data_IF_751196077400
#
_entry.id   IF_751196077400
#
_cell.length_a   1.000
_cell.length_b   1.000
_cell.length_c   1.000
_cell.angle_alpha   90.00
_cell.angle_beta   90.00
_cell.angle_gamma   90.00
#
_symmetry.space_group_name_H-M   'P 1'
#
loop_
_entity.id
_entity.type
_entity.pdbx_description
1 polymer ?
#
# COMPACT_ATOMS: atom_id res chain seq x y z
N UNK A 1 -61.94 -35.88 4.38
CA UNK A 1 -62.29 -34.70 3.44
C UNK A 1 -63.50 -34.19 3.16
N UNK A 2 -63.89 -33.11 3.64
CA UNK A 2 -64.63 -32.72 3.89
C UNK A 2 -64.92 -30.78 3.75
N UNK A 3 -65.91 -30.05 3.60
CA UNK A 3 -66.52 -29.01 3.95
C UNK A 3 -65.86 -27.83 2.66
N UNK A 4 -66.45 -27.76 1.93
CA UNK A 4 -67.23 -26.45 1.60
C UNK A 4 -67.51 -25.12 2.63
N UNK A 5 -67.35 -24.33 1.35
CA UNK A 5 -67.51 -22.08 1.30
C UNK A 5 -69.14 -22.09 1.95
N UNK A 6 -69.25 -21.32 3.06
CA UNK A 6 -70.21 -19.96 2.91
C UNK A 6 -69.90 -19.22 4.40
N UNK A 7 -70.77 -18.20 4.04
CA UNK A 7 -70.20 -16.41 3.97
C UNK A 7 -70.61 -16.07 5.24
N UNK A 8 -69.96 -14.62 5.25
CA UNK A 8 -70.23 -13.21 5.91
C UNK A 8 -71.62 -12.90 6.15
N UNK A 9 -72.27 -12.52 7.46
CA UNK A 9 -71.47 -11.01 8.06
C UNK A 9 -71.91 -10.38 9.10
N UNK A 10 -71.25 -9.38 9.29
CA UNK A 10 -71.73 -8.03 10.06
C UNK A 10 -70.79 -7.09 10.34
N UNK A 11 -71.05 -5.81 10.05
CA UNK A 11 -70.52 -4.47 10.84
C UNK A 11 -70.90 -4.06 12.29
N UNK A 12 -71.14 -2.90 12.94
CA UNK A 12 -70.28 -1.67 12.26
C UNK A 12 -69.32 -0.78 12.40
N UNK A 13 -69.21 0.21 12.22
CA UNK A 13 -69.04 1.62 12.18
C UNK A 13 -68.73 2.51 13.76
N UNK A 14 -68.18 3.15 14.53
CA UNK A 14 -68.37 4.27 14.53
C UNK A 14 -66.83 5.11 15.13
N UNK A 15 -66.89 6.12 14.11
CA UNK A 15 -65.76 7.35 15.28
C UNK A 15 -66.62 7.85 15.67
N UNK A 16 -65.82 9.08 16.47
CA UNK A 16 -65.77 10.63 16.31
C UNK A 16 -64.62 11.34 16.39
N UNK A 17 -64.37 12.29 15.82
CA UNK A 17 -62.98 12.97 16.14
C UNK A 17 -62.91 14.08 16.59
N UNK A 18 -61.92 14.82 17.02
CA UNK A 18 -61.42 15.87 17.59
C UNK A 18 -60.48 15.98 18.27
N UNK A 19 -59.64 16.82 19.22
CA UNK A 19 -58.51 17.45 18.19
C UNK A 19 -56.89 17.55 19.19
N UNK A 20 -56.35 18.21 18.56
CA UNK A 20 -54.90 18.57 18.68
C UNK A 20 -54.52 18.91 20.02
N UNK A 21 -53.15 19.05 20.95
CA UNK A 21 -52.56 19.87 21.88
C UNK A 21 -51.34 19.30 21.50
N UNK A 22 -50.17 20.22 20.72
CA UNK A 22 -49.06 20.19 20.45
C UNK A 22 -48.90 20.77 21.97
N UNK A 23 -47.48 19.90 22.33
CA UNK A 23 -46.40 20.82 23.29
C UNK A 23 -45.29 19.86 23.20
N UNK A 24 -44.44 20.98 22.74
CA UNK A 24 -42.70 20.63 22.63
C UNK A 24 -42.47 20.82 23.79
N UNK A 25 -41.29 19.57 24.29
CA UNK A 25 -40.21 19.88 24.72
C UNK A 25 -39.34 18.16 24.83
N UNK A 26 -37.96 17.97 24.83
CA UNK A 26 -36.90 18.43 25.59
C UNK A 26 -36.18 18.21 25.15
N UNK A 27 -34.85 18.62 24.76
CA UNK A 27 -33.32 18.58 24.57
C UNK A 27 -32.70 17.52 23.73
N UNK A 28 -32.32 18.62 23.30
CA UNK A 28 -31.14 17.53 22.51
C UNK A 28 -30.15 16.79 23.34
N UNK A 29 -29.48 15.52 22.59
CA UNK A 29 -28.66 14.69 22.88
C UNK A 29 -27.85 14.30 22.33
N UNK A 30 -26.06 14.96 22.33
CA UNK A 30 -25.36 14.13 21.78
C UNK A 30 -25.27 14.13 21.05
N UNK A 31 -24.28 13.48 19.83
CA UNK A 31 -23.55 12.56 19.20
C UNK A 31 -22.92 12.23 20.25
N UNK A 32 -22.78 10.88 20.40
CA UNK A 32 -22.50 9.66 20.70
C UNK A 32 -21.71 8.83 19.36
N UNK A 33 -20.13 9.35 19.21
CA UNK A 33 -19.53 8.61 18.42
C UNK A 33 -19.40 7.50 18.93
N UNK A 34 -19.65 6.47 18.59
CA UNK A 34 -19.51 5.38 18.66
C UNK A 34 -18.24 4.80 17.71
N UNK A 35 -17.47 5.02 18.71
CA UNK A 35 -16.20 4.53 18.94
C UNK A 35 -16.21 2.58 18.35
N UNK A 36 -16.11 2.34 16.48
CA UNK A 36 -16.24 1.05 16.27
C UNK A 36 -14.81 0.55 16.80
N UNK A 37 -15.28 -0.76 17.72
CA UNK A 37 -13.89 -0.87 18.04
C UNK A 37 -13.21 -1.94 16.90
N UNK A 38 -11.90 -1.43 16.74
CA UNK A 38 -11.08 -2.81 15.82
C UNK A 38 -10.86 -3.40 16.63
N UNK A 39 -11.74 -4.25 16.46
CA UNK A 39 -11.72 -6.13 16.92
C UNK A 39 -10.66 -6.66 15.50
N UNK A 40 -9.52 -6.48 16.11
CA UNK A 40 -8.40 -7.78 15.04
C UNK A 40 -9.08 -8.39 14.96
N UNK A 41 -10.00 -9.18 14.19
CA UNK A 41 -10.41 -11.07 14.27
C UNK A 41 -9.07 -11.58 13.46
N UNK A 42 -8.08 -11.90 14.79
CA UNK A 42 -7.84 -13.40 14.50
C UNK A 42 -7.46 -14.27 14.15
N UNK A 43 -8.13 -13.98 12.00
CA UNK A 43 -8.38 -15.05 11.06
C UNK A 43 -7.91 -16.35 11.15
N UNK A 44 -8.03 -17.12 12.05
CA UNK A 44 -7.71 -18.46 12.11
C UNK A 44 -7.57 -18.80 10.56
N UNK A 45 -6.14 -19.38 10.32
CA UNK A 45 -5.67 -19.40 9.22
C UNK A 45 -6.22 -21.19 9.07
N UNK A 46 -6.95 -21.61 8.12
CA UNK A 46 -7.25 -23.11 7.57
C UNK A 46 -5.75 -23.62 7.24
N UNK A 47 -5.08 -24.47 8.19
CA UNK A 47 -4.10 -25.39 8.33
C UNK A 47 -4.54 -26.49 6.81
N UNK A 48 -3.84 -25.85 5.84
CA UNK A 48 -3.94 -26.75 4.24
C UNK A 48 -2.59 -28.22 5.04
N UNK A 49 -3.33 -29.03 5.53
CA UNK A 49 -2.16 -30.30 5.96
C UNK A 49 -1.51 -30.86 4.97
N UNK A 50 -0.36 -30.38 4.64
CA UNK A 50 0.32 -31.41 4.11
C UNK A 50 0.90 -32.30 4.97
N UNK A 51 1.02 -33.63 4.61
CA UNK A 51 1.17 -34.65 5.82
C UNK A 51 2.57 -34.45 5.93
N UNK A 52 3.33 -33.40 6.76
CA UNK A 52 4.63 -33.91 7.36
C UNK A 52 4.44 -34.90 8.32
N UNK A 53 4.75 -36.08 8.20
CA UNK A 53 5.18 -37.15 8.84
C UNK A 53 5.69 -36.64 10.36
N UNK A 54 4.88 -37.00 10.90
CA UNK A 54 5.30 -37.09 12.61
C UNK A 54 6.57 -38.14 12.94
N UNK A 55 7.65 -38.07 13.13
CA UNK A 55 8.80 -38.92 13.47
C UNK A 55 8.35 -38.93 15.02
N UNK A 56 7.49 -39.78 15.53
CA UNK A 56 7.34 -40.56 17.19
C UNK A 56 8.65 -40.27 17.87
N UNK A 57 8.86 -40.19 18.83
CA UNK A 57 9.93 -39.98 19.94
C UNK A 57 9.92 -41.72 20.13
N UNK A 58 10.89 -42.29 19.60
CA UNK A 58 11.72 -43.63 19.76
C UNK A 58 12.88 -43.20 20.48
N UNK A 59 13.20 -43.61 21.53
CA UNK A 59 14.60 -43.77 22.58
C UNK A 59 15.02 -45.05 21.57
N UNK A 60 15.82 -44.32 20.94
CA UNK A 60 17.05 -45.43 20.67
C UNK A 60 18.10 -45.06 21.00
N UNK A 61 19.13 -45.63 21.49
CA UNK A 61 20.50 -45.40 21.91
C UNK A 61 21.68 -45.20 20.91
N UNK A 62 22.59 -44.20 20.90
CA UNK A 62 23.09 -43.71 19.41
C UNK A 62 24.34 -45.12 18.90
N UNK A 63 23.10 -45.40 17.73
CA UNK A 63 23.92 -46.10 16.82
C UNK A 63 24.76 -45.24 15.93
N UNK A 64 25.66 -45.29 15.89
CA UNK A 64 26.79 -44.71 15.00
C UNK A 64 26.00 -44.05 13.45
N UNK A 65 25.01 -44.14 13.04
CA UNK A 65 25.62 -43.39 12.07
C UNK A 65 26.65 -42.20 11.18
N UNK A 66 27.63 -42.52 10.49
CA UNK A 66 27.96 -41.59 9.87
C UNK A 66 27.44 -40.54 9.33
N UNK A 67 26.52 -39.54 9.53
CA UNK A 67 26.29 -38.29 8.89
C UNK A 67 26.80 -37.35 9.92
N UNK A 68 28.04 -37.00 9.77
CA UNK A 68 28.93 -36.08 10.17
C UNK A 68 28.27 -34.76 10.56
N UNK A 69 28.59 -34.66 11.88
CA UNK A 69 27.61 -33.84 12.58
C UNK A 69 27.71 -31.95 11.75
N UNK A 70 27.45 -31.63 11.63
CA UNK A 70 27.41 -30.36 10.83
C UNK A 70 28.00 -29.58 11.94
N UNK A 71 29.55 -28.97 11.33
CA UNK A 71 29.86 -27.88 12.73
C UNK A 71 29.44 -26.35 12.85
N UNK A 72 28.29 -26.01 11.36
CA UNK A 72 28.00 -24.38 11.34
C UNK A 72 26.72 -24.71 12.81
N UNK A 73 26.76 -23.97 13.39
CA UNK A 73 25.81 -23.12 14.23
C UNK A 73 24.46 -23.22 13.69
N UNK A 74 23.52 -23.70 14.34
CA UNK A 74 22.23 -23.84 13.27
C UNK A 74 21.63 -22.56 13.11
N UNK A 75 21.69 -21.92 13.85
CA UNK A 75 21.37 -20.05 12.92
C UNK A 75 21.93 -19.71 12.21
N UNK A 76 23.15 -19.83 12.02
CA UNK A 76 24.00 -19.86 10.89
C UNK A 76 23.94 -20.75 9.41
N UNK A 77 23.24 -21.79 9.44
CA UNK A 77 22.91 -22.72 8.36
C UNK A 77 21.71 -21.83 7.45
N UNK A 78 22.18 -21.80 6.01
CA UNK A 78 21.51 -21.29 5.36
C UNK A 78 19.87 -21.90 5.00
N UNK A 79 19.59 -22.98 5.50
CA UNK A 79 18.11 -23.89 5.71
C UNK A 79 17.52 -22.87 6.56
N UNK A 80 17.85 -22.89 7.93
CA UNK A 80 17.84 -22.61 9.12
C UNK A 80 17.13 -20.91 9.11
N UNK A 81 18.40 -19.74 7.90
CA UNK A 81 18.47 -18.51 7.71
C UNK A 81 17.03 -18.47 6.47
N UNK A 82 16.50 -19.57 5.84
CA UNK A 82 15.36 -19.47 4.96
C UNK A 82 14.59 -19.45 5.77
N UNK A 83 14.18 -20.67 6.41
CA UNK A 83 13.14 -20.77 6.99
C UNK A 83 12.40 -19.58 7.69
N UNK A 84 13.51 -18.56 8.72
CA UNK A 84 13.30 -17.56 9.36
C UNK A 84 13.28 -16.25 8.60
N UNK A 85 13.41 -16.08 7.10
CA UNK A 85 13.80 -15.42 6.05
C UNK A 85 11.88 -15.38 5.57
N UNK A 86 11.70 -16.90 5.33
CA UNK A 86 10.00 -17.11 4.77
C UNK A 86 8.59 -16.89 5.99
N UNK A 87 9.35 -16.82 6.92
CA UNK A 87 8.18 -16.41 8.13
C UNK A 87 7.93 -14.81 8.07
N UNK A 88 9.36 -14.57 8.54
CA UNK A 88 9.56 -12.99 8.68
C UNK A 88 8.51 -11.72 7.73
N UNK A 89 7.96 -11.16 8.70
CA UNK A 89 7.66 -10.09 7.99
C UNK A 89 8.97 -8.72 7.07
N UNK A 90 9.04 -8.52 5.87
CA UNK A 90 7.45 -8.20 4.84
C UNK A 90 7.66 -9.59 3.92
N UNK A 91 8.97 -10.46 4.06
CA UNK A 91 9.19 -11.34 3.02
C UNK A 91 8.25 -12.16 3.10
N UNK A 92 7.46 -13.02 3.97
CA UNK A 92 6.64 -14.22 3.82
C UNK A 92 5.30 -14.04 2.81
N UNK A 93 5.05 -12.60 2.43
CA UNK A 93 3.85 -11.81 1.30
C UNK A 93 4.64 -12.69 0.08
N UNK A 94 5.76 -12.64 -0.09
CA UNK A 94 6.51 -13.05 -1.41
C UNK A 94 6.50 -15.04 -1.99
N UNK A 95 6.19 -15.61 -0.76
CA UNK A 95 5.80 -16.66 -0.67
C UNK A 95 4.40 -17.06 -0.27
N UNK A 96 3.56 -16.18 -0.04
CA UNK A 96 2.15 -16.70 -0.22
C UNK A 96 1.56 -16.39 -1.58
N UNK A 97 0.34 -16.88 -2.01
CA UNK A 97 -0.28 -17.37 -3.41
C UNK A 97 -0.26 -15.86 -3.40
N UNK A 98 -0.48 -15.97 -5.12
CA UNK A 98 -0.65 -14.63 -6.03
C UNK A 98 -1.11 -13.52 -5.64
N UNK A 99 -2.65 -13.66 -4.83
CA UNK A 99 -3.69 -13.07 -4.96
C UNK A 99 -2.96 -12.38 -3.74
N UNK A 100 -3.36 -13.05 -2.33
CA UNK A 100 -2.94 -12.52 -1.31
C UNK A 100 -1.17 -11.67 -0.99
N UNK A 101 -0.51 -12.00 -2.08
CA UNK A 101 0.56 -11.09 -2.24
C UNK A 101 0.45 -9.74 -3.23
N UNK A 102 -0.48 -9.85 -4.12
CA UNK A 102 -0.98 -8.46 -4.81
C UNK A 102 -1.71 -7.55 -4.21
N UNK A 103 -2.88 -8.09 -3.13
CA UNK A 103 -3.36 -7.79 -2.27
C UNK A 103 -2.93 -6.89 -1.31
N UNK A 104 -1.98 -7.56 -0.43
CA UNK A 104 -1.07 -6.87 0.55
C UNK A 104 -0.09 -5.51 0.02
N UNK A 105 0.58 -5.87 -1.40
CA UNK A 105 1.08 -4.81 -2.08
C UNK A 105 0.15 -3.49 -2.64
N UNK A 106 -1.07 -4.52 -2.69
CA UNK A 106 -1.71 -2.92 -3.11
C UNK A 106 -2.45 -2.14 -2.05
N UNK A 107 -2.94 -2.96 -0.95
CA UNK A 107 -2.86 -1.83 0.16
C UNK A 107 -1.96 -1.36 0.71
N UNK A 108 -1.04 -1.74 0.89
CA UNK A 108 0.01 -1.07 1.43
C UNK A 108 0.56 -0.08 0.61
N UNK A 109 0.73 0.16 -0.78
CA UNK A 109 0.97 1.03 -1.92
C UNK A 109 -0.64 2.31 -1.47
N UNK A 110 -1.31 1.73 -1.41
CA UNK A 110 -2.70 2.44 -1.68
C UNK A 110 -3.34 3.49 -0.77
N UNK A 111 -2.55 3.00 0.59
CA UNK A 111 -2.47 3.31 1.75
C UNK A 111 -1.91 4.46 2.17
N UNK A 112 -0.44 3.75 1.89
CA UNK A 112 0.75 5.07 1.42
C UNK A 112 0.68 6.70 0.63
N UNK A 113 -0.39 5.87 -0.49
CA UNK A 113 -1.04 6.91 -1.59
C UNK A 113 -1.59 7.73 -1.12
N UNK A 114 -2.90 7.41 -0.33
CA UNK A 114 -3.74 8.20 0.28
C UNK A 114 -3.96 8.49 1.77
N UNK A 115 -2.35 8.62 2.65
CA UNK A 115 -2.33 8.63 3.87
C UNK A 115 -0.93 10.02 3.80
N UNK A 116 -0.11 9.90 3.16
CA UNK A 116 1.06 10.53 2.74
C UNK A 116 1.01 11.19 1.37
N UNK A 117 0.84 10.88 0.15
CA UNK A 117 1.05 11.07 -1.12
C UNK A 117 0.15 11.94 -1.57
N UNK A 118 -1.07 12.35 -1.15
CA UNK A 118 -2.39 13.39 -1.94
C UNK A 118 -2.26 14.44 -0.58
N UNK A 119 -2.04 14.27 0.73
CA UNK A 119 -1.74 15.74 1.92
C UNK A 119 -0.17 15.88 1.33
N UNK A 120 0.64 15.42 0.89
CA UNK A 120 2.10 16.22 0.02
C UNK A 120 1.90 16.87 -0.80
N UNK A 121 1.27 16.19 -1.73
CA UNK A 121 0.78 16.80 -3.31
C UNK A 121 -0.21 18.11 -3.33
N UNK A 122 -1.40 17.85 -2.44
CA UNK A 122 -1.73 18.90 -2.24
C UNK A 122 -1.66 19.87 -1.70
N UNK A 123 -0.32 20.05 -0.71
CA UNK A 123 0.36 21.09 0.28
C UNK A 123 1.44 21.62 -0.82
N UNK A 124 1.38 20.74 -1.74
CA UNK A 124 2.77 21.17 -2.77
C UNK A 124 1.73 22.37 -4.30
N UNK A 125 0.48 22.21 -4.35
CA UNK A 125 -0.40 23.01 -4.94
C UNK A 125 -0.80 24.05 -4.68
N UNK A 126 -0.23 25.09 -3.95
CA UNK A 126 -0.57 26.54 -3.82
C UNK A 126 -1.36 27.70 -4.94
N UNK A 127 -2.37 27.17 -5.05
CA UNK A 127 -2.83 28.03 -5.76
C UNK A 127 -4.51 27.71 -6.53
N UNK A 128 -5.35 28.90 -6.44
CA UNK A 128 -6.59 28.81 -6.64
C UNK A 128 -6.97 27.65 -7.13
N UNK A 129 -6.50 27.48 -8.87
CA UNK A 129 -6.45 26.34 -10.17
C UNK A 129 -5.96 24.64 -10.01
N UNK A 130 -6.56 24.08 -8.46
CA UNK A 130 -5.53 22.81 -8.07
C UNK A 130 -6.50 21.85 -9.51
N UNK A 131 -5.33 21.75 -10.52
CA UNK A 131 -5.80 20.80 -10.95
C UNK A 131 -5.70 19.10 -10.57
N UNK A 132 -7.10 18.42 -10.02
CA UNK A 132 -7.18 17.40 -9.73
C UNK A 132 -6.56 16.48 -10.29
N UNK A 133 -6.05 16.31 -11.57
CA UNK A 133 -5.49 15.57 -12.22
C UNK A 133 -4.55 15.48 -11.38
N UNK A 134 -2.98 16.26 -11.34
CA UNK A 134 -1.55 16.34 -10.94
C UNK A 134 -1.77 16.11 -9.50
N UNK A 135 -2.73 16.59 -8.73
CA UNK A 135 -2.85 15.98 -7.07
C UNK A 135 -2.70 14.58 -7.23
N UNK A 136 -3.44 13.89 -7.89
CA UNK A 136 -3.96 12.11 -7.94
C UNK A 136 -2.57 11.56 -8.50
N UNK A 137 -2.36 11.76 -9.86
CA UNK A 137 -0.96 11.36 -10.38
C UNK A 137 0.03 11.30 -9.46
N UNK A 138 0.53 12.23 -8.87
CA UNK A 138 1.49 12.47 -7.71
C UNK A 138 1.52 11.67 -6.84
N UNK A 139 0.44 11.65 -5.95
CA UNK A 139 -0.33 10.84 -4.78
C UNK A 139 -0.29 9.50 -5.25
N UNK A 140 -0.40 9.09 -6.57
CA UNK A 140 -0.16 7.61 -7.00
C UNK A 140 1.26 7.09 -7.24
N UNK A 141 1.84 8.13 -7.68
CA UNK A 141 3.56 7.99 -7.94
C UNK A 141 4.18 7.49 -6.89
N UNK A 142 4.20 8.46 -5.13
CA UNK A 142 4.06 8.04 -4.30
C UNK A 142 3.84 6.59 -3.76
N UNK A 143 2.91 6.06 -3.78
CA UNK A 143 2.55 4.75 -3.63
C UNK A 143 3.12 3.39 -4.16
N UNK A 144 3.32 3.79 -5.70
CA UNK A 144 3.99 2.94 -6.55
C UNK A 144 5.77 3.10 -6.01
N UNK A 145 6.19 4.09 -5.65
CA UNK A 145 7.75 4.19 -5.25
C UNK A 145 7.45 3.61 -3.79
N UNK A 146 6.47 3.33 -2.91
CA UNK A 146 6.66 2.76 -1.82
C UNK A 146 6.80 1.33 -2.01
N UNK A 147 5.92 0.97 -3.02
CA UNK A 147 5.41 -0.77 -3.23
C UNK A 147 6.88 -0.63 -3.94
N UNK A 148 7.62 -0.14 -4.38
CA UNK A 148 8.32 -0.50 -4.97
C UNK A 148 10.14 -0.91 -4.24
N UNK A 149 10.10 0.29 -3.45
CA UNK A 149 11.25 -0.15 -2.18
C UNK A 149 10.93 -1.31 -1.48
N UNK A 150 9.50 -1.57 -0.89
CA UNK A 150 9.33 -2.69 -0.46
C UNK A 150 9.67 -3.74 -0.95
N UNK A 151 9.34 -4.19 -2.31
CA UNK A 151 9.61 -5.43 -3.52
C UNK A 151 10.82 -5.14 -3.49
N UNK A 152 12.23 -4.22 -3.66
CA UNK A 152 13.68 -4.38 -3.61
C UNK A 152 13.99 -4.79 -2.71
N UNK A 153 13.41 -4.62 -1.32
CA UNK A 153 13.68 -4.77 -0.26
C UNK A 153 13.73 -6.64 -0.07
N UNK A 154 12.32 -6.91 -0.26
CA UNK A 154 12.16 -8.56 -0.56
C UNK A 154 13.33 -8.72 -1.56
N UNK A 155 13.46 -8.89 -2.51
CA UNK A 155 14.06 -9.59 -3.63
C UNK A 155 15.72 -9.73 -3.13
N UNK A 156 16.01 -8.46 -2.47
CA UNK A 156 17.33 -8.80 -2.03
C UNK A 156 17.57 -9.53 -1.26
N UNK A 157 16.81 -10.20 0.29
CA UNK A 157 16.65 -10.80 0.94
C UNK A 157 16.40 -12.06 0.48
N UNK A 158 15.66 -12.15 -0.04
CA UNK A 158 15.46 -13.65 -1.02
C UNK A 158 16.54 -13.80 -2.09
N UNK A 159 17.36 -13.33 -2.47
CA UNK A 159 17.93 -13.52 -3.70
C UNK A 159 20.12 -13.57 -2.52
N UNK A 160 19.69 -12.73 -1.51
CA UNK A 160 20.67 -13.05 -0.34
C UNK A 160 20.87 -14.98 0.07
N UNK A 161 19.45 -15.34 0.59
CA UNK A 161 19.50 -16.73 1.00
C UNK A 161 19.64 -17.59 -0.07
N UNK A 162 19.04 -16.95 -1.68
CA UNK A 162 19.37 -17.62 -2.78
C UNK A 162 20.26 -18.34 -2.69
N UNK A 163 21.21 -17.27 -2.53
CA UNK A 163 22.55 -17.80 -2.77
C UNK A 163 23.22 -18.45 -2.31
N UNK A 164 23.26 -17.82 -1.08
CA UNK A 164 23.83 -18.87 0.21
C UNK A 164 23.42 -20.28 0.48
N UNK A 165 21.73 -20.63 -0.27
CA UNK A 165 21.37 -22.06 -0.48
C UNK A 165 22.35 -23.18 -1.70
N UNK A 166 21.92 -21.97 -3.08
CA UNK A 166 22.99 -23.02 -3.60
C UNK A 166 24.59 -22.81 -3.90
N UNK A 167 25.63 -22.07 -3.23
CA UNK A 167 27.01 -21.85 -2.60
C UNK A 167 27.21 -23.47 -1.62
N UNK A 168 28.59 -23.67 -2.54
CA UNK A 168 29.32 -25.27 -1.83
C UNK A 168 29.94 -25.03 -0.26
N UNK A 169 30.05 -24.03 -0.39
CA UNK A 169 30.75 -23.25 0.95
C UNK A 169 29.72 -22.62 1.73
N UNK A 170 29.42 -22.54 2.89
CA UNK A 170 29.57 -21.69 3.98
C UNK A 170 30.63 -21.27 5.06
N UNK A 171 30.49 -19.75 5.10
CA UNK A 171 31.20 -19.08 6.01
C UNK A 171 30.45 -19.22 7.41
N UNK A 172 31.20 -19.26 8.33
CA UNK A 172 30.36 -19.52 9.84
C UNK A 172 31.60 -19.20 11.39
N UNK A 173 30.93 -18.52 12.11
CA UNK A 173 31.62 -18.06 12.60
C UNK A 173 31.51 -19.06 14.46
N UNK A 174 32.43 -19.75 14.64
CA UNK A 174 32.25 -20.67 15.75
C UNK A 174 32.61 -20.23 17.02
N UNK A 175 33.41 -19.02 17.83
CA UNK A 175 33.63 -18.28 18.59
C UNK A 175 34.68 -16.75 18.32
N UNK A 176 33.72 -15.67 18.90
CA UNK A 176 33.76 -14.39 18.88
C UNK A 176 34.65 -13.73 17.64
N UNK A 177 35.45 -12.36 17.51
CA UNK A 177 35.56 -10.79 16.92
C UNK A 177 36.15 -11.94 15.76
N UNK A 178 37.20 -12.69 15.32
CA UNK A 178 38.25 -13.07 14.58
C UNK A 178 38.37 -14.22 13.81
N UNK A 179 37.71 -15.37 14.21
CA UNK A 179 37.46 -16.82 13.39
C UNK A 179 36.62 -17.03 12.62
N UNK A 180 36.25 -16.50 11.18
CA UNK A 180 35.33 -17.02 10.22
C UNK A 180 35.86 -17.67 9.72
N UNK A 181 35.45 -19.13 9.90
CA UNK A 181 35.63 -21.04 8.78
C UNK A 181 35.12 -20.84 7.81
N UNK A 182 35.21 -21.57 7.21
CA UNK A 182 34.76 -21.90 6.14
C UNK A 182 34.45 -23.42 5.99
N UNK A 183 32.90 -23.84 5.86
CA UNK A 183 32.60 -25.17 5.41
C UNK A 183 32.13 -25.39 4.41
N UNK A 184 32.74 -26.66 3.68
CA UNK A 184 32.15 -27.20 2.42
C UNK A 184 30.98 -28.30 2.55
N UNK A 185 29.65 -27.78 2.11
CA UNK A 185 28.88 -28.94 2.40
C UNK A 185 28.95 -30.14 1.73
N UNK A 186 28.60 -31.14 2.39
CA UNK A 186 28.25 -32.46 1.74
C UNK A 186 27.54 -32.65 0.22
N UNK A 187 27.87 -33.36 -0.79
CA UNK A 187 27.06 -33.61 -2.07
C UNK A 187 25.56 -33.56 -1.70
N UNK A 188 25.13 -34.34 -0.35
CA UNK A 188 23.90 -34.57 0.08
C UNK A 188 23.38 -33.00 0.66
N UNK A 189 23.94 -32.70 1.51
CA UNK A 189 23.55 -30.85 1.52
C UNK A 189 23.03 -30.28 0.38
N UNK A 190 24.10 -30.24 -0.05
CA UNK A 190 24.33 -29.33 -1.38
C UNK A 190 23.17 -29.51 -2.50
N UNK A 191 22.52 -31.06 -2.52
CA UNK A 191 21.47 -31.95 -3.39
C UNK A 191 20.07 -31.16 -3.11
N UNK A 192 20.41 -31.49 -1.40
CA UNK A 192 19.10 -30.77 -0.67
C UNK A 192 18.42 -29.07 -0.92
N UNK A 193 20.09 -28.60 -0.71
CA UNK A 193 19.25 -27.18 -0.95
C UNK A 193 19.46 -26.44 -2.24
N UNK A 194 19.76 -27.24 -3.19
CA UNK A 194 19.52 -27.04 -4.75
C UNK A 194 18.20 -27.47 -5.08
N UNK A 195 17.91 -28.62 -4.66
CA UNK A 195 16.52 -28.55 -4.48
C UNK A 195 15.54 -27.56 -4.03
N UNK A 196 15.59 -27.67 -2.77
CA UNK A 196 14.60 -26.50 -2.44
C UNK A 196 14.80 -25.16 -2.99
N UNK A 197 16.07 -24.48 -3.36
CA UNK A 197 16.77 -22.83 -3.91
C UNK A 197 15.63 -23.63 -5.19
N UNK A 198 15.75 -24.08 -6.00
CA UNK A 198 15.26 -24.56 -7.17
C UNK A 198 13.57 -24.64 -7.46
N UNK A 199 12.89 -25.16 -6.07
CA UNK A 199 11.94 -25.11 -6.35
C UNK A 199 11.18 -24.06 -4.96
N UNK A 200 11.48 -23.59 -4.18
CA UNK A 200 11.01 -22.64 -4.10
C UNK A 200 11.57 -21.43 -3.68
N UNK A 201 12.87 -20.97 -4.13
CA UNK A 201 13.46 -19.82 -4.05
C UNK A 201 13.53 -18.84 -5.28
N UNK A 202 13.58 -19.87 -6.31
CA UNK A 202 13.64 -19.40 -7.86
C UNK A 202 11.73 -18.82 -8.35
N UNK A 203 11.41 -19.38 -8.12
CA UNK A 203 9.30 -18.83 -8.34
C UNK A 203 9.51 -17.62 -7.89
N UNK A 204 9.71 -17.86 -6.51
CA UNK A 204 9.51 -16.32 -5.97
C UNK A 204 10.48 -15.07 -6.28
N UNK A 205 11.24 -15.49 -6.55
CA UNK A 205 12.47 -14.67 -7.32
C UNK A 205 12.58 -14.28 -8.69
N UNK A 206 11.49 -14.67 -9.48
CA UNK A 206 11.27 -14.40 -10.74
C UNK A 206 9.30 -13.61 -10.57
N UNK A 207 8.80 -13.91 -9.63
CA UNK A 207 7.52 -13.38 -9.40
C UNK A 207 8.39 -11.95 -9.14
N UNK A 208 9.08 -11.66 -7.98
CA UNK A 208 9.36 -9.98 -7.87
C UNK A 208 10.03 -9.46 -8.37
N UNK A 209 10.95 -9.93 -9.57
CA UNK A 209 11.59 -9.61 -10.91
C UNK A 209 10.91 -8.23 -12.11
N UNK A 210 9.42 -9.91 -11.97
CA UNK A 210 8.13 -9.44 -12.80
C UNK A 210 7.33 -8.01 -12.24
N UNK A 211 7.01 -8.23 -10.78
CA UNK A 211 6.41 -7.83 -10.12
C UNK A 211 7.56 -5.85 -10.08
N UNK A 212 8.53 -5.96 -10.03
CA UNK A 212 9.61 -4.77 -10.21
C UNK A 212 9.42 -3.95 -11.34
N UNK A 213 9.47 -5.05 -12.49
CA UNK A 213 9.46 -4.68 -13.98
C UNK A 213 8.30 -4.11 -14.07
N UNK A 214 6.97 -4.54 -14.00
CA UNK A 214 5.77 -3.72 -13.77
C UNK A 214 5.44 -2.81 -13.01
N UNK A 215 5.82 -2.26 -11.86
CA UNK A 215 5.98 -1.43 -11.22
C UNK A 215 6.40 -0.31 -11.88
N UNK A 216 7.93 -0.01 -12.40
CA UNK A 216 8.80 0.10 -12.80
C UNK A 216 8.08 1.21 -14.39
N UNK A 217 7.49 -0.14 -15.26
CA UNK A 217 6.96 0.80 -15.87
C UNK A 217 5.51 1.25 -15.81
N UNK A 218 4.77 1.00 -14.55
CA UNK A 218 3.68 1.93 -14.48
C UNK A 218 3.77 3.40 -13.73
N UNK A 219 5.38 3.43 -12.67
CA UNK A 219 5.88 4.42 -12.69
C UNK A 219 6.27 5.41 -13.77
N UNK A 220 6.72 5.01 -14.71
CA UNK A 220 7.37 5.77 -16.19
C UNK A 220 5.97 6.15 -16.64
N UNK A 221 4.73 5.34 -16.72
CA UNK A 221 3.43 5.73 -17.43
C UNK A 221 3.10 7.18 -16.41
N UNK A 222 2.82 6.76 -14.97
CA UNK A 222 2.60 7.86 -14.01
C UNK A 222 3.40 9.56 -13.91
N UNK A 223 4.47 9.17 -14.38
CA UNK A 223 5.23 10.72 -14.80
C UNK A 223 5.25 11.18 -16.20
N UNK A 224 4.90 10.46 -16.54
CA UNK A 224 4.35 10.75 -18.43
C UNK A 224 3.03 11.25 -18.24
N UNK A 225 2.06 11.01 -17.46
CA UNK A 225 0.82 11.30 -17.31
C UNK A 225 0.71 12.72 -17.14
N UNK A 226 1.91 12.98 -15.70
CA UNK A 226 2.15 13.92 -14.64
C UNK A 226 2.80 15.23 -15.85
N UNK A 227 3.45 14.93 -16.57
CA UNK A 227 3.90 15.63 -17.53
C UNK A 227 3.17 15.99 -18.46
N UNK A 228 1.98 15.10 -19.22
CA UNK A 228 1.28 16.04 -19.99
C UNK A 228 0.48 16.57 -19.36
N UNK A 229 0.13 16.71 -18.13
CA UNK A 229 -0.89 17.67 -16.79
C UNK A 229 -0.63 19.20 -16.83
N UNK A 230 0.79 18.70 -16.79
CA UNK A 230 1.69 20.35 -16.36
C UNK A 230 2.10 21.28 -17.70
N UNK A 231 2.13 19.78 -18.80
CA UNK A 231 2.15 20.85 -20.68
C UNK A 231 0.23 21.49 -20.67
N UNK A 232 -0.01 20.85 -20.68
CA UNK A 232 -1.53 21.15 -20.82
C UNK A 232 -2.27 22.97 -19.71
N UNK A 233 -1.69 22.90 -18.87
CA UNK A 233 -1.80 24.05 -17.57
C UNK A 233 -0.88 24.74 -18.11
N UNK A 234 0.34 24.97 -18.38
CA UNK A 234 0.89 25.86 -18.71
C UNK A 234 0.64 26.55 -20.36
N UNK A 235 0.04 25.74 -21.32
CA UNK A 235 -0.40 26.23 -22.93
C UNK A 235 -1.83 27.27 -22.49
N UNK A 236 -2.71 26.67 -21.31
CA UNK A 236 -3.62 27.46 -21.39
C UNK A 236 -3.27 28.55 -20.66
N UNK A 237 -2.27 28.77 -19.35
CA UNK A 237 -1.84 29.87 -18.75
C UNK A 237 -1.32 30.93 -19.91
N UNK A 238 -0.50 30.44 -20.75
CA UNK A 238 -0.08 31.48 -22.04
C UNK A 238 -1.24 32.32 -22.66
N UNK A 239 -2.25 31.17 -23.29
CA UNK A 239 -3.58 31.59 -24.25
C UNK A 239 -3.77 32.44 -23.33
N UNK A 240 -4.66 32.42 -22.05
CA UNK A 240 -4.91 33.14 -21.37
C UNK A 240 -3.93 34.87 -21.01
N UNK A 241 -2.84 34.66 -21.11
CA UNK A 241 -2.09 35.69 -20.56
C UNK A 241 -2.21 36.55 -22.53
N UNK A 242 -2.11 36.29 -22.99
CA UNK A 242 -2.49 36.67 -24.45
C UNK A 242 -4.01 37.50 -25.11
N UNK A 243 -4.85 36.82 -24.68
CA UNK A 243 -6.59 37.41 -24.62
C UNK A 243 -6.28 38.05 -23.58
N UNK A 244 -5.64 38.15 -22.56
CA UNK A 244 -6.07 39.47 -21.28
C UNK A 244 -4.56 40.12 -21.67
N UNK A 245 -5.45 41.10 -23.13
CA UNK A 245 -4.65 42.82 -23.10
C UNK A 245 -5.09 43.77 -22.21
N UNK A 246 -4.15 43.23 -21.07
CA UNK A 246 -4.53 44.52 -19.52
C UNK A 246 -4.99 43.98 -18.36
N UNK A 247 -4.45 42.98 -18.23
CA UNK A 247 -4.50 43.04 -16.69
C UNK A 247 -3.34 42.08 -15.95
N UNK A 248 -2.98 42.93 -15.03
CA UNK A 248 -2.04 42.15 -13.92
C UNK A 248 -1.62 41.11 -14.12
N UNK A 249 0.10 40.90 -13.71
CA UNK A 249 0.65 39.73 -12.77
C UNK A 249 0.03 39.07 -11.89
N UNK A 250 0.17 37.92 -11.06
CA UNK A 250 -0.45 37.47 -9.47
C UNK A 250 0.50 38.11 -8.98
N UNK A 251 0.60 38.93 -8.00
CA UNK A 251 1.43 39.11 -6.91
C UNK A 251 2.58 40.70 -7.81
N UNK A 252 2.26 41.38 -8.79
CA UNK A 252 2.85 42.41 -9.00
C UNK A 252 1.79 43.51 -9.70
N UNK A 253 1.61 44.44 -8.84
CA UNK A 253 1.39 45.81 -9.27
C UNK A 253 0.13 45.83 -10.03
N UNK A 254 -1.06 46.35 -9.48
CA UNK A 254 -2.63 46.74 -10.30
C UNK A 254 -2.34 48.31 -10.82
N UNK A 255 -2.81 48.37 -12.11
CA UNK A 255 -2.31 50.02 -12.71
C UNK A 255 -3.74 50.63 -11.93
N UNK A 256 -4.76 50.19 -11.80
CA UNK A 256 -6.03 50.85 -11.16
C UNK A 256 -5.50 51.15 -9.89
N UNK A 257 -4.90 50.16 -8.79
CA UNK A 257 -4.51 50.47 -7.56
C UNK A 257 -3.34 51.49 -7.86
N UNK A 258 -2.84 51.91 -8.69
CA UNK A 258 -1.65 53.13 -9.14
C UNK A 258 -2.03 54.24 -9.07
N UNK A 259 -3.05 54.33 -10.54
CA UNK A 259 -3.79 55.45 -10.56
C UNK A 259 -4.77 56.10 -8.98
N UNK A 260 -5.16 55.47 -7.81
CA UNK A 260 -5.73 55.95 -6.47
C UNK A 260 -4.30 56.66 -5.74
N UNK A 261 -3.40 56.19 -6.41
CA UNK A 261 -2.17 57.28 -5.55
C UNK A 261 -1.26 58.48 -6.24
N UNK A 262 -2.03 58.96 -7.50
CA UNK A 262 -1.76 59.72 -8.51
C UNK A 262 -3.11 60.52 -7.96
N UNK A 263 -2.71 61.77 -7.24
CA UNK A 263 -3.70 62.68 -7.56
C UNK A 263 -4.18 63.41 -8.74
N UNK A 264 -5.38 64.34 -9.09
CA UNK A 264 -5.65 64.25 -10.21
C UNK A 264 -4.80 65.95 -10.80
N UNK A 265 -3.54 65.42 -11.16
CA UNK A 265 -2.93 66.81 -11.15
C UNK A 265 -2.92 66.78 -12.54
N UNK A 266 -3.60 65.96 -13.59
CA UNK A 266 -3.68 66.66 -15.09
C UNK A 266 -5.26 66.45 -15.45
N UNK A 267 -6.22 66.21 -14.70
CA UNK A 267 -7.31 66.64 -15.11
C UNK A 267 -7.28 67.93 -15.24
N UNK A 268 -6.70 68.28 -16.62
CA UNK A 268 -7.44 69.53 -17.17
C UNK A 268 -8.85 69.94 -17.09
N UNK A 269 -8.61 71.51 -16.95
CA UNK A 269 -9.61 72.05 -16.25
C UNK A 269 -10.96 71.92 -17.23
N UNK A 270 -12.17 72.02 -17.10
CA UNK A 270 -13.20 72.22 -18.49
C UNK A 270 -13.11 73.79 -18.68
N UNK A 271 -13.12 73.47 -20.17
CA UNK A 271 -13.39 74.62 -20.70
C UNK A 271 -14.66 74.77 -20.80
N UNK A 272 -14.74 76.07 -20.05
CA UNK A 272 -16.12 76.78 -19.75
C UNK A 272 -16.24 77.89 -21.33
N UNK A 273 -16.82 77.43 -22.07
CA UNK A 273 -17.68 78.00 -23.58
C UNK A 273 -19.23 78.09 -22.84
#
# INVERSE_FOLDING_TARGET
MATTMFPSPKSPLLQPLLPSSSTHSSTASLMIIRTIPIAYNLRRTHHLNTPFASFRNSSIPPESSETGECPVPQEQQPINEFKSLSTSFPFSWASADLVEYCSRLFVTGAGFSLLVGVPVSWFGTIGPESDPIKVVTAGVSSGILVATLLVVRMYLGWAYVGNRLLSATVEYEETGWYDGQMWVKTAEVLARDRLLGSFSVKPVLNRLKNTLVTLAISLVICVLVFLNAETSHKDAAYMTSEESGGRAVPGAYNDESARTFEPDAFCGEPAII
#
